data_IF_189422712339
#
_entry.id   IF_189422712339
#
_cell.length_a   1.000
_cell.length_b   1.000
_cell.length_c   1.000
_cell.angle_alpha   90.00
_cell.angle_beta   90.00
_cell.angle_gamma   90.00
#
_symmetry.space_group_name_H-M   'P 1'
#
loop_
_entity.id
_entity.type
_entity.pdbx_description
1 polymer ?
#
# COMPACT_ATOMS: atom_id res chain seq x y z
N UNK A 1 1.38 8.52 20.25
CA UNK A 1 1.70 9.18 19.03
C UNK A 1 1.58 7.73 18.25
N UNK A 2 0.63 7.21 17.10
CA UNK A 2 0.29 6.17 16.53
C UNK A 2 1.93 6.38 15.44
N UNK A 3 2.62 5.49 15.62
CA UNK A 3 3.45 5.59 14.31
C UNK A 3 3.32 4.30 13.68
N UNK A 4 3.20 4.27 12.39
CA UNK A 4 2.43 3.52 11.29
C UNK A 4 4.05 2.37 10.95
N UNK A 5 5.10 3.14 10.82
CA UNK A 5 6.21 2.56 10.33
C UNK A 5 7.36 1.67 11.87
N UNK A 6 6.94 0.83 11.44
CA UNK A 6 7.52 -0.67 12.64
C UNK A 6 9.57 -0.90 12.37
N UNK A 7 9.73 -1.08 12.87
CA UNK A 7 11.21 -1.83 12.66
C UNK A 7 11.51 -2.45 11.36
N UNK A 8 10.35 -3.81 10.87
CA UNK A 8 10.76 -4.57 9.59
C UNK A 8 10.50 -3.46 8.67
N UNK A 9 9.56 -2.73 8.56
CA UNK A 9 9.71 -1.84 7.31
C UNK A 9 11.02 -1.30 6.92
N UNK A 10 11.84 -0.73 7.83
CA UNK A 10 13.44 -0.78 7.61
C UNK A 10 14.23 -1.95 7.45
N UNK A 11 14.15 -2.74 7.55
CA UNK A 11 14.67 -4.45 7.71
C UNK A 11 14.28 -4.72 6.19
N UNK A 12 13.03 -4.42 5.95
CA UNK A 12 12.37 -5.51 4.56
C UNK A 12 12.50 -4.77 3.57
N UNK A 13 12.37 -3.06 3.18
CA UNK A 13 12.64 -2.29 2.52
C UNK A 13 14.09 -2.37 1.30
N UNK A 14 15.43 -2.68 2.11
CA UNK A 14 16.24 -2.81 1.29
C UNK A 14 15.97 -4.26 0.76
N UNK A 15 15.87 -5.16 0.98
CA UNK A 15 15.00 -6.32 0.22
C UNK A 15 14.67 -6.06 -0.48
N UNK A 16 13.15 -5.48 -0.34
CA UNK A 16 12.70 -5.23 -1.56
C UNK A 16 13.42 -4.31 -2.65
N UNK A 17 14.12 -3.05 -2.60
CA UNK A 17 14.99 -2.59 -3.38
C UNK A 17 15.42 -3.11 -4.43
N UNK A 18 15.56 -4.30 -3.73
CA UNK A 18 17.30 -5.27 -4.11
C UNK A 18 16.16 -6.20 -5.37
N UNK A 19 15.18 -6.60 -4.90
CA UNK A 19 14.46 -7.22 -5.65
C UNK A 19 13.74 -6.19 -7.26
N UNK A 20 13.49 -5.30 -6.44
CA UNK A 20 12.74 -4.29 -7.85
C UNK A 20 14.25 -3.45 -8.67
N UNK A 21 15.32 -3.87 -8.33
CA UNK A 21 16.59 -3.63 -9.08
C UNK A 21 16.72 -4.54 -9.72
N UNK A 22 16.79 -5.78 -9.80
CA UNK A 22 16.90 -7.09 -10.61
C UNK A 22 15.59 -7.31 -11.37
N UNK A 23 14.68 -6.51 -11.25
CA UNK A 23 13.44 -6.95 -12.05
C UNK A 23 13.42 -5.72 -12.97
N UNK A 24 13.85 -4.35 -12.76
CA UNK A 24 14.31 -3.50 -13.15
C UNK A 24 15.21 -3.83 -14.48
N UNK A 25 16.26 -4.15 -14.09
CA UNK A 25 17.35 -4.38 -14.87
C UNK A 25 17.24 -5.29 -15.70
N UNK A 26 16.67 -6.66 -15.66
CA UNK A 26 16.17 -7.53 -16.38
C UNK A 26 14.95 -6.37 -17.60
N UNK A 27 14.02 -5.84 -17.12
CA UNK A 27 13.20 -5.18 -18.29
C UNK A 27 14.12 -4.14 -18.77
N UNK A 28 15.09 -4.05 -18.30
CA UNK A 28 15.66 -2.56 -18.94
C UNK A 28 16.81 -3.59 -20.27
N UNK A 29 17.54 -4.65 -19.86
CA UNK A 29 18.23 -5.33 -20.72
C UNK A 29 17.92 -5.88 -21.68
N UNK A 30 16.67 -6.60 -21.60
CA UNK A 30 15.31 -6.92 -22.85
C UNK A 30 15.35 -5.87 -24.04
N UNK A 31 15.21 -4.47 -23.16
CA UNK A 31 14.37 -3.19 -23.79
C UNK A 31 15.81 -1.99 -24.33
N UNK A 32 16.83 -2.31 -23.96
CA UNK A 32 17.42 -1.11 -24.41
C UNK A 32 17.98 -1.12 -25.65
N UNK A 33 18.17 -2.44 -26.50
CA UNK A 33 18.62 -2.50 -27.85
C UNK A 33 17.40 -1.75 -28.87
N UNK A 34 16.10 -2.13 -29.13
CA UNK A 34 15.03 -1.44 -29.55
C UNK A 34 15.19 -0.23 -28.88
N UNK A 35 14.93 0.05 -27.77
CA UNK A 35 14.15 1.44 -27.21
C UNK A 35 15.53 2.07 -26.22
N UNK A 36 16.25 3.15 -27.00
CA UNK A 36 17.72 3.49 -25.83
C UNK A 36 16.97 4.60 -25.13
N UNK A 37 15.79 4.84 -24.42
CA UNK A 37 15.42 5.73 -23.48
C UNK A 37 15.15 5.02 -22.28
N UNK A 38 15.30 3.41 -22.69
CA UNK A 38 14.93 2.52 -21.14
C UNK A 38 16.81 2.43 -20.29
N UNK A 39 17.73 3.38 -21.15
CA UNK A 39 19.03 3.92 -20.30
C UNK A 39 18.33 4.74 -18.86
N UNK A 40 17.19 5.57 -19.03
CA UNK A 40 16.96 6.28 -18.13
C UNK A 40 15.82 5.37 -17.10
N UNK A 41 15.50 4.13 -17.24
CA UNK A 41 14.73 3.78 -16.77
C UNK A 41 14.83 3.15 -15.17
N UNK A 42 15.80 2.87 -14.88
CA UNK A 42 16.68 2.30 -13.37
C UNK A 42 16.46 3.50 -12.50
N UNK A 43 16.77 4.69 -13.11
CA UNK A 43 16.99 5.87 -12.28
C UNK A 43 15.50 6.85 -12.02
N UNK A 44 14.55 6.80 -13.50
CA UNK A 44 13.63 7.26 -13.00
C UNK A 44 12.46 6.57 -12.11
N UNK A 45 12.89 5.31 -12.46
CA UNK A 45 12.31 4.27 -11.21
C UNK A 45 12.50 4.64 -9.56
N UNK A 46 13.81 4.36 -9.57
CA UNK A 46 14.39 5.04 -8.37
C UNK A 46 14.17 5.91 -7.41
N UNK A 47 14.28 6.88 -8.30
CA UNK A 47 13.77 8.90 -8.08
C UNK A 47 12.45 8.63 -7.70
N UNK A 48 10.83 7.44 -8.72
CA UNK A 48 9.53 7.86 -7.83
C UNK A 48 10.10 6.71 -6.47
N UNK A 49 10.24 5.81 -6.12
CA UNK A 49 10.62 4.76 -5.42
C UNK A 49 11.25 6.35 -4.05
N UNK A 50 12.25 6.35 -4.19
CA UNK A 50 12.56 7.02 -3.05
C UNK A 50 11.78 8.19 -2.47
N UNK A 51 11.33 9.05 -3.79
CA UNK A 51 10.49 9.80 -3.55
C UNK A 51 8.91 10.09 -2.77
N UNK A 52 8.57 8.43 -3.40
CA UNK A 52 7.60 7.80 -2.04
C UNK A 52 7.59 7.79 -0.70
N UNK A 53 8.95 7.27 -0.61
CA UNK A 53 9.47 6.48 0.61
C UNK A 53 9.69 8.17 0.93
N UNK A 54 10.18 8.94 0.90
CA UNK A 54 9.98 10.18 1.69
C UNK A 54 8.79 10.89 2.03
N UNK A 55 7.91 11.04 0.98
CA UNK A 55 6.72 11.51 1.30
C UNK A 55 6.53 10.62 2.43
N UNK A 56 6.25 9.62 2.55
CA UNK A 56 5.55 8.96 3.28
C UNK A 56 6.00 9.15 5.06
N UNK A 57 7.61 9.60 5.01
CA UNK A 57 8.36 9.53 6.16
C UNK A 57 8.39 10.98 6.42
N UNK A 58 7.78 11.86 5.65
CA UNK A 58 7.35 12.92 6.06
C UNK A 58 5.71 12.73 6.73
N UNK A 59 4.93 12.38 6.09
CA UNK A 59 3.42 11.93 6.37
C UNK A 59 3.13 11.22 7.90
N UNK A 60 4.38 10.78 7.84
CA UNK A 60 4.17 9.90 9.37
C UNK A 60 5.01 10.37 10.16
N UNK A 61 5.91 11.19 10.20
CA UNK A 61 6.71 11.91 11.15
C UNK A 61 6.25 12.99 11.57
N UNK A 62 5.98 13.94 10.14
CA UNK A 62 5.65 15.28 10.29
C UNK A 62 4.06 15.94 10.78
N UNK A 63 3.53 14.80 9.91
CA UNK A 63 1.58 15.38 9.78
C UNK A 63 1.00 14.74 10.48
N UNK A 64 1.54 12.99 11.19
CA UNK A 64 0.76 12.22 12.16
C UNK A 64 -0.59 11.99 11.46
N UNK A 65 -0.80 12.12 10.01
CA UNK A 65 -2.32 11.61 9.40
C UNK A 65 -2.16 12.13 8.11
N UNK A 66 -3.29 12.32 7.74
CA UNK A 66 -3.96 12.68 6.51
C UNK A 66 -4.01 11.75 5.65
N UNK A 67 -4.72 11.91 4.36
CA UNK A 67 -5.58 10.80 3.58
C UNK A 67 -4.65 9.54 3.32
N UNK A 68 -3.30 9.89 3.07
CA UNK A 68 -2.53 8.73 3.05
C UNK A 68 -2.10 7.82 3.86
N UNK A 69 -2.00 7.97 5.32
CA UNK A 69 -2.38 6.84 6.24
C UNK A 69 -4.04 6.61 6.71
N UNK A 70 -4.56 7.11 6.23
CA UNK A 70 -6.31 7.21 6.08
C UNK A 70 -6.53 6.27 5.15
N UNK A 71 -5.99 6.15 3.91
CA UNK A 71 -6.42 4.84 3.30
C UNK A 71 -5.31 3.62 3.76
N UNK A 72 -4.30 4.06 4.02
CA UNK A 72 -3.42 2.66 4.50
C UNK A 72 -4.17 1.78 5.33
N UNK A 73 -4.71 2.60 6.66
CA UNK A 73 -5.08 2.31 7.97
C UNK A 73 -6.55 1.30 7.05
N UNK A 74 -7.06 2.04 6.53
CA UNK A 74 -8.77 1.31 5.82
C UNK A 74 -8.11 -0.02 4.98
N UNK A 75 -6.88 0.27 4.54
CA UNK A 75 -7.04 -0.81 3.29
C UNK A 75 -5.90 -1.76 4.05
N UNK A 76 -5.71 -1.81 5.27
CA UNK A 76 -4.91 -2.41 6.40
C UNK A 76 -6.11 -3.31 6.89
N UNK A 77 -7.11 -2.72 7.54
CA UNK A 77 -8.52 -3.26 7.97
C UNK A 77 -9.43 -4.19 7.29
N UNK A 78 -9.35 -3.75 5.61
CA UNK A 78 -9.87 -4.75 4.38
C UNK A 78 -9.03 -5.82 4.53
N UNK A 79 -7.80 -6.04 4.49
CA UNK A 79 -6.74 -6.96 4.46
C UNK A 79 -6.81 -7.85 5.59
N UNK A 80 -6.75 -7.37 6.66
CA UNK A 80 -7.50 -7.82 7.92
C UNK A 80 -8.74 -8.79 8.06
N UNK A 81 -9.64 -8.43 7.90
CA UNK A 81 -10.67 -8.77 7.26
C UNK A 81 -11.13 -9.89 6.54
N UNK A 82 -9.91 -9.70 5.77
CA UNK A 82 -9.54 -10.80 4.55
C UNK A 82 -10.00 -12.40 5.29
N UNK A 83 -8.96 -12.18 6.33
CA UNK A 83 -8.39 -14.02 7.18
C UNK A 83 -9.75 -13.98 8.29
N UNK A 84 -10.37 -12.97 8.38
CA UNK A 84 -11.46 -13.09 9.68
C UNK A 84 -12.83 -13.30 9.09
N UNK A 85 -13.29 -12.50 8.40
CA UNK A 85 -14.44 -13.42 7.19
C UNK A 85 -14.19 -12.43 5.94
N UNK A 86 -13.66 -13.96 5.10
CA UNK A 86 -13.54 -13.54 3.86
C UNK A 86 -14.71 -13.53 2.65
N UNK A 87 -15.88 -13.71 3.62
CA UNK A 87 -17.57 -13.31 2.88
C UNK A 87 -17.71 -11.82 2.90
N UNK A 88 -17.54 -11.17 4.16
CA UNK A 88 -17.26 -9.81 4.69
C UNK A 88 -16.64 -9.27 3.61
N UNK A 89 -15.54 -9.66 3.19
CA UNK A 89 -14.37 -8.50 3.39
C UNK A 89 -14.38 -8.82 1.27
N UNK A 90 -14.86 -9.89 0.78
CA UNK A 90 -15.38 -10.08 -0.88
C UNK A 90 -16.62 -9.02 -1.10
N UNK A 91 -17.71 -9.37 -0.17
CA UNK A 91 -18.64 -8.23 -0.68
C UNK A 91 -18.48 -6.38 0.22
N UNK A 92 -17.75 -6.06 0.57
CA UNK A 92 -17.10 -5.12 0.74
C UNK A 92 -16.09 -4.85 0.08
N UNK A 93 -15.26 -5.47 -0.80
CA UNK A 93 -14.54 -5.68 -1.80
C UNK A 93 -15.23 -5.38 -3.55
N UNK A 94 -16.17 -5.83 -3.48
CA UNK A 94 -17.10 -5.73 -4.56
C UNK A 94 -17.75 -4.26 -4.64
N UNK A 95 -17.77 -3.75 -3.55
CA UNK A 95 -18.37 -2.15 -3.63
C UNK A 95 -19.53 -1.99 -2.49
N UNK A 96 -20.26 -2.92 -1.74
CA UNK A 96 -21.41 -3.24 -0.78
C UNK A 96 -20.88 -2.76 0.71
N UNK A 97 -20.45 -1.14 0.59
CA UNK A 97 -20.58 -0.90 2.26
C UNK A 97 -21.84 -0.75 2.83
N UNK A 98 -22.50 -1.55 3.14
CA UNK A 98 -23.36 -2.00 3.92
C UNK A 98 -22.96 -1.91 5.85
N UNK A 99 -23.97 -1.33 6.46
CA UNK A 99 -23.45 -1.47 8.32
C UNK A 99 -23.62 -2.54 8.36
N UNK A 100 -24.57 -3.96 7.79
CA UNK A 100 -23.97 -5.26 8.08
C UNK A 100 -22.56 -5.60 8.28
N UNK A 101 -22.21 -5.03 7.14
CA UNK A 101 -20.57 -5.33 6.48
C UNK A 101 -19.85 -4.95 7.08
N UNK A 102 -20.17 -3.51 7.68
CA UNK A 102 -19.63 -2.77 8.84
C UNK A 102 -19.22 -3.24 9.85
N UNK A 103 -19.93 -4.19 10.53
CA UNK A 103 -20.39 -4.45 12.24
C UNK A 103 -19.25 -5.58 12.58
N UNK A 104 -19.02 -6.33 11.20
CA UNK A 104 -17.90 -7.14 11.46
C UNK A 104 -17.03 -6.99 11.52
N UNK A 105 -16.28 -5.56 11.45
CA UNK A 105 -14.88 -4.90 11.77
C UNK A 105 -14.70 -5.22 13.28
N UNK A 106 -13.54 -5.39 13.65
CA UNK A 106 -13.32 -4.84 15.70
C UNK A 106 -12.47 -4.69 15.33
N UNK A 107 -11.75 -4.63 16.54
CA UNK A 107 -10.26 -4.45 17.37
C UNK A 107 -9.08 -5.09 16.76
N UNK A 108 -9.76 -6.51 16.66
CA UNK A 108 -8.37 -7.26 15.88
C UNK A 108 -8.24 -6.92 14.03
N UNK A 109 -9.35 -6.81 13.47
CA UNK A 109 -9.53 -6.42 12.14
C UNK A 109 -8.68 -4.56 12.02
N UNK A 110 -8.95 -3.78 12.93
CA UNK A 110 -9.23 -2.22 13.00
C UNK A 110 -10.37 -2.15 12.31
N UNK A 111 -10.70 -0.25 12.02
CA UNK A 111 -11.64 0.39 11.23
C UNK A 111 -11.46 0.80 10.14
N UNK A 112 -11.95 1.29 9.13
CA UNK A 112 -11.55 1.70 7.92
C UNK A 112 -11.89 2.74 8.25
N UNK A 113 -11.34 4.17 8.05
CA UNK A 113 -11.62 5.34 7.68
C UNK A 113 -12.67 6.14 7.19
N UNK A 114 -12.79 5.53 5.82
CA UNK A 114 -13.68 6.36 4.88
C UNK A 114 -14.52 5.06 4.51
N UNK A 115 -15.25 4.18 5.17
CA UNK A 115 -16.18 3.05 5.46
C UNK A 115 -17.61 4.08 4.75
N UNK A 116 -17.68 5.48 5.26
CA UNK A 116 -19.05 6.02 4.90
C UNK A 116 -18.96 6.82 3.45
N UNK A 117 -17.95 6.85 2.89
CA UNK A 117 -17.70 7.57 1.05
C UNK A 117 -17.32 6.34 0.36
N UNK A 118 -18.21 6.35 -0.52
CA UNK A 118 -18.04 4.78 -1.43
C UNK A 118 -16.74 5.58 -2.18
N UNK A 119 -16.73 6.76 -2.74
CA UNK A 119 -15.38 7.44 -3.62
C UNK A 119 -14.54 6.84 -2.97
N UNK A 120 -13.87 7.58 -1.85
CA UNK A 120 -12.72 7.26 -1.01
C UNK A 120 -12.27 5.89 -0.83
N UNK A 121 -13.02 4.95 -0.56
CA UNK A 121 -13.28 3.57 -0.30
C UNK A 121 -13.16 2.98 -1.54
N UNK A 122 -13.43 3.49 -2.98
CA UNK A 122 -12.26 2.87 -3.91
C UNK A 122 -10.90 2.91 -3.60
N UNK A 123 -10.60 4.04 -3.69
CA UNK A 123 -9.16 4.18 -3.21
C UNK A 123 -8.74 2.97 -2.38
N UNK A 124 -9.39 2.59 -1.33
CA UNK A 124 -9.21 2.26 -0.15
C UNK A 124 -9.28 0.26 -1.06
N UNK A 125 -9.71 0.01 -1.78
CA UNK A 125 -9.99 -1.21 -2.41
C UNK A 125 -8.77 -1.09 -3.50
N UNK A 126 -8.25 -0.12 -4.09
CA UNK A 126 -7.21 -0.89 -4.95
C UNK A 126 -6.16 -0.84 -4.09
N UNK A 127 -5.68 0.02 -2.71
CA UNK A 127 -4.83 -0.11 -1.77
C UNK A 127 -4.45 -1.01 -1.47
N UNK A 128 -6.05 -2.17 -0.77
CA UNK A 128 -6.03 -3.29 -0.07
C UNK A 128 -5.37 -3.90 -0.92
N UNK A 129 -5.22 -4.19 -2.51
CA UNK A 129 -4.59 -5.18 -3.36
C UNK A 129 -2.95 -5.10 -3.19
N UNK A 130 -2.45 -3.74 -3.24
CA UNK A 130 -0.71 -3.89 -3.25
C UNK A 130 -0.61 -3.68 -1.78
N UNK A 131 -1.27 -3.70 -1.07
CA UNK A 131 -1.06 -3.78 0.65
C UNK A 131 -0.85 -5.28 1.05
N UNK A 132 -1.51 -6.18 0.01
CA UNK A 132 -1.37 -7.80 0.13
C UNK A 132 0.49 -7.89 0.08
N UNK A 133 0.96 -7.21 -1.49
CA UNK A 133 2.24 -7.81 -1.63
C UNK A 133 3.32 -6.88 -0.61
N UNK A 134 2.86 -5.84 -0.20
CA UNK A 134 3.68 -4.79 0.64
C UNK A 134 3.64 -5.53 2.21
N UNK A 135 3.10 -6.80 2.68
CA UNK A 135 2.83 -7.37 4.16
C UNK A 135 2.57 -6.25 5.27
N UNK A 136 1.04 -5.79 4.38
CA UNK A 136 0.64 -5.02 5.29
C UNK A 136 1.59 -3.61 5.71
N UNK A 137 2.55 -3.49 5.43
CA UNK A 137 3.47 -2.29 5.96
C UNK A 137 3.76 -0.90 4.81
N UNK A 138 3.47 -0.10 5.45
CA UNK A 138 3.24 1.53 4.44
C UNK A 138 4.38 1.72 3.95
N UNK A 139 5.75 1.54 4.37
CA UNK A 139 6.98 1.94 3.53
C UNK A 139 7.12 1.10 2.47
N UNK A 140 6.65 0.03 2.13
CA UNK A 140 6.72 -0.94 1.11
C UNK A 140 5.70 -1.30 0.22
N UNK A 141 4.62 -0.32 0.79
CA UNK A 141 3.38 -0.27 -0.48
C UNK A 141 3.44 1.01 -1.03
N UNK A 142 4.26 2.00 -0.51
CA UNK A 142 4.67 3.24 -1.55
C UNK A 142 5.28 3.51 -2.65
#
# INVERSE_FOLDING_TARGET
MNNYIDIWDFILLPFYLVIIYFIARFIKDKNIREHPEYKYYITGLFASIFGSIFFCLIYNYYYQGGDTIGYYISAKALNNLMHKDFGAFFSIFTGHLTQENYSVFDATTGYPWYYRDAQSFTTVRFASVFLIFGLKKILLTS
#
